data_IF_311487054865
#
_entry.id   IF_311487054865
#
_cell.length_a   1.000
_cell.length_b   1.000
_cell.length_c   1.000
_cell.angle_alpha   90.00
_cell.angle_beta   90.00
_cell.angle_gamma   90.00
#
_symmetry.space_group_name_H-M   'P 1'
#
loop_
_entity.id
_entity.type
_entity.pdbx_description
1 polymer ?
2 polymer ?
3 polymer ?
4 non-polymer ?
5 non-polymer ?
6 water ?
#
# COMPACT_ATOMS: atom_id res chain seq x y z
N UNK A 5 2.20 -17.35 -5.68
CA UNK A 5 3.27 -16.38 -6.10
C UNK A 5 4.64 -16.75 -5.55
N UNK A 6 5.35 -15.77 -4.98
CA UNK A 6 6.68 -16.03 -4.42
C UNK A 6 6.52 -16.99 -3.24
N UNK A 7 7.29 -18.07 -3.25
CA UNK A 7 7.20 -19.12 -2.23
C UNK A 7 7.32 -18.56 -0.81
N UNK A 8 8.12 -17.51 -0.67
CA UNK A 8 8.47 -16.99 0.62
C UNK A 8 7.68 -15.73 0.99
N UNK A 9 6.64 -15.44 0.20
CA UNK A 9 5.99 -14.14 0.31
C UNK A 9 5.28 -13.99 1.65
N UNK A 10 5.25 -12.75 2.15
CA UNK A 10 4.39 -12.43 3.25
C UNK A 10 4.87 -12.95 4.57
N UNK A 11 6.10 -13.47 4.62
CA UNK A 11 6.71 -13.92 5.87
C UNK A 11 7.91 -13.01 6.18
N UNK A 12 7.81 -12.23 7.24
CA UNK A 12 8.78 -11.19 7.51
C UNK A 12 10.00 -11.75 8.25
N UNK A 13 11.21 -11.48 7.74
CA UNK A 13 12.47 -11.93 8.41
C UNK A 13 12.57 -11.59 9.91
N UNK A 14 12.13 -10.40 10.31
CA UNK A 14 12.20 -9.97 11.70
C UNK A 14 10.97 -10.32 12.54
N UNK A 15 10.00 -11.00 11.94
CA UNK A 15 8.80 -11.39 12.68
C UNK A 15 8.48 -12.88 12.43
N UNK A 16 7.72 -13.20 11.39
CA UNK A 16 7.34 -14.60 11.16
C UNK A 16 8.53 -15.52 11.08
N UNK A 17 9.59 -15.11 10.40
CA UNK A 17 10.74 -16.02 10.24
C UNK A 17 11.45 -16.35 11.56
N UNK A 18 11.26 -15.53 12.58
CA UNK A 18 11.87 -15.73 13.91
C UNK A 18 10.83 -16.09 14.94
N UNK A 19 9.60 -16.26 14.47
CA UNK A 19 8.44 -16.42 15.33
C UNK A 19 8.33 -15.32 16.39
N UNK A 20 8.53 -14.07 15.96
CA UNK A 20 8.23 -12.92 16.81
C UNK A 20 6.96 -12.24 16.27
N UNK A 21 6.11 -11.77 17.19
CA UNK A 21 4.87 -11.09 16.86
C UNK A 21 5.09 -9.61 17.03
N UNK A 22 4.52 -8.80 16.14
CA UNK A 22 4.54 -7.34 16.29
C UNK A 22 3.46 -6.88 17.25
N UNK A 23 3.54 -5.60 17.64
CA UNK A 23 2.75 -5.09 18.77
C UNK A 23 1.22 -5.07 18.57
N UNK A 24 0.74 -5.08 17.32
CA UNK A 24 -0.69 -4.96 17.06
C UNK A 24 -1.25 -5.94 16.06
N UNK A 25 -0.49 -6.95 15.61
CA UNK A 25 -1.04 -7.90 14.65
C UNK A 25 -2.18 -8.69 15.26
N UNK A 26 -2.13 -8.83 16.58
CA UNK A 26 -3.15 -9.58 17.29
C UNK A 26 -4.52 -8.91 17.15
N UNK A 27 -4.54 -7.59 17.09
CA UNK A 27 -5.76 -6.80 16.86
C UNK A 27 -6.44 -7.26 15.57
N UNK A 28 -5.62 -7.65 14.59
CA UNK A 28 -6.13 -8.15 13.30
C UNK A 28 -6.74 -9.54 13.48
N UNK A 29 -5.99 -10.42 14.15
CA UNK A 29 -6.45 -11.77 14.43
C UNK A 29 -7.77 -11.79 15.19
N UNK A 30 -7.87 -10.89 16.14
CA UNK A 30 -9.04 -10.83 17.00
C UNK A 30 -10.31 -10.42 16.26
N UNK A 31 -10.15 -9.70 15.14
CA UNK A 31 -11.27 -9.20 14.32
C UNK A 31 -11.75 -10.23 13.32
N UNK A 32 -10.99 -11.31 13.12
CA UNK A 32 -11.31 -12.32 12.10
C UNK A 32 -12.21 -13.38 12.70
N UNK A 33 -13.36 -12.94 13.22
CA UNK A 33 -14.24 -13.80 14.00
C UNK A 33 -14.96 -14.80 13.09
N UNK A 34 -14.16 -15.47 12.26
CA UNK A 34 -14.57 -15.95 10.93
C UNK A 34 -16.08 -15.86 10.66
N UNK A 35 -16.52 -14.61 10.47
CA UNK A 35 -17.91 -14.27 10.17
C UNK A 35 -18.10 -12.77 10.08
N UNK A 36 -18.28 -12.23 8.98
N UNK B 1 -0.56 9.03 7.39
CA UNK B 1 -1.43 8.21 8.30
C UNK B 1 -1.83 9.08 9.49
N UNK B 2 -3.14 9.24 9.67
CA UNK B 2 -3.68 9.99 10.79
C UNK B 2 -4.00 9.02 11.89
N UNK B 3 -3.59 9.36 13.11
CA UNK B 3 -3.86 8.56 14.31
C UNK B 3 -3.25 7.17 14.23
N UNK B 4 -2.09 7.05 13.57
CA UNK B 4 -1.35 5.82 13.58
C UNK B 4 -0.37 5.74 14.73
N UNK B 5 0.56 4.81 14.63
CA UNK B 5 1.73 4.71 15.49
C UNK B 5 2.95 4.52 14.60
N UNK B 6 4.12 4.80 15.15
CA UNK B 6 5.38 4.46 14.51
C UNK B 6 5.43 2.96 14.21
N UNK B 7 5.78 2.58 12.97
CA UNK B 7 6.02 1.19 12.62
C UNK B 7 7.20 0.65 13.39
N UNK B 8 7.19 -0.66 13.68
CA UNK B 8 8.39 -1.31 14.20
C UNK B 8 9.34 -1.54 13.05
N UNK B 9 10.62 -1.75 13.37
CA UNK B 9 11.62 -2.07 12.35
C UNK B 9 11.29 -3.42 11.70
N UNK B 10 11.32 -3.43 10.37
CA UNK B 10 11.03 -4.62 9.59
C UNK B 10 9.57 -5.04 9.63
N UNK B 11 8.69 -4.14 10.09
CA UNK B 11 7.26 -4.51 10.28
C UNK B 11 6.53 -4.60 8.95
N UNK B 12 6.99 -3.84 7.98
CA UNK B 12 6.37 -3.80 6.68
C UNK B 12 7.45 -3.77 5.61
N UNK B 13 8.12 -4.91 5.43
CA UNK B 13 9.32 -4.94 4.59
C UNK B 13 9.03 -4.94 3.08
N UNK B 14 7.76 -4.98 2.70
CA UNK B 14 7.32 -4.80 1.31
C UNK B 14 6.98 -3.32 0.99
N UNK B 15 7.09 -2.45 1.98
CA UNK B 15 6.79 -1.03 1.79
C UNK B 15 7.85 -0.38 0.89
N UNK B 16 7.36 0.38 -0.08
CA UNK B 16 8.18 1.05 -1.07
C UNK B 16 7.77 2.52 -1.00
N UNK B 17 8.76 3.40 -1.14
CA UNK B 17 8.51 4.84 -1.31
C UNK B 17 8.69 5.18 -2.76
N UNK B 18 7.70 5.83 -3.33
CA UNK B 18 7.76 6.34 -4.69
C UNK B 18 8.34 7.74 -4.56
N UNK B 19 9.51 7.93 -5.17
CA UNK B 19 10.30 9.13 -4.98
C UNK B 19 10.53 9.89 -6.32
N UNK B 20 10.24 11.18 -6.30
CA UNK B 20 10.46 12.04 -7.45
C UNK B 20 11.94 12.44 -7.51
N UNK B 21 12.56 12.28 -8.68
CA UNK B 21 13.99 12.63 -8.85
C UNK B 21 14.26 14.11 -8.58
N UNK B 22 13.53 14.97 -9.30
CA UNK B 22 13.72 16.43 -9.20
C UNK B 22 12.40 17.19 -9.35
N UNK B 23 11.99 17.94 -8.33
CA UNK B 23 12.67 18.03 -7.04
C UNK B 23 12.53 16.74 -6.21
N UNK B 24 13.38 16.57 -5.21
CA UNK B 24 13.39 15.36 -4.41
C UNK B 24 12.20 15.37 -3.47
N UNK B 25 11.23 14.51 -3.74
CA UNK B 25 10.04 14.45 -2.90
C UNK B 25 9.32 13.10 -2.92
N UNK B 26 8.62 12.83 -1.84
CA UNK B 26 7.79 11.67 -1.72
C UNK B 26 6.60 11.94 -2.62
N UNK B 27 6.29 10.99 -3.50
CA UNK B 27 5.08 11.05 -4.32
C UNK B 27 3.95 10.22 -3.70
N UNK B 28 4.28 9.00 -3.30
CA UNK B 28 3.26 8.01 -2.97
C UNK B 28 3.95 6.82 -2.31
N UNK B 29 3.14 5.97 -1.70
CA UNK B 29 3.56 4.64 -1.30
C UNK B 29 3.40 3.63 -2.42
N UNK B 30 3.79 2.41 -2.10
CA UNK B 30 3.86 1.33 -3.08
C UNK B 30 4.25 0.09 -2.30
N UNK B 31 4.25 -1.06 -2.96
CA UNK B 31 4.63 -2.32 -2.32
C UNK B 31 5.38 -3.22 -3.26
N UNK B 32 6.32 -3.97 -2.68
CA UNK B 32 7.12 -4.95 -3.38
C UNK B 32 6.39 -6.30 -3.42
N UNK B 33 6.09 -6.78 -4.62
CA UNK B 33 5.41 -8.09 -4.78
C UNK B 33 6.32 -9.23 -5.33
N UNK B 34 7.49 -8.86 -5.83
CA UNK B 34 8.56 -9.80 -6.18
C UNK B 34 9.84 -8.98 -6.21
N UNK B 35 10.96 -9.59 -6.60
CA UNK B 35 12.25 -8.89 -6.66
C UNK B 35 12.39 -7.86 -7.79
N UNK B 36 11.45 -7.81 -8.73
CA UNK B 36 11.51 -6.71 -9.71
C UNK B 36 10.18 -6.06 -10.06
N UNK B 37 9.13 -6.36 -9.29
CA UNK B 37 7.80 -5.77 -9.52
C UNK B 37 7.32 -5.02 -8.28
N UNK B 38 6.85 -3.81 -8.50
CA UNK B 38 6.33 -2.93 -7.44
C UNK B 38 4.91 -2.52 -7.82
N UNK B 39 4.00 -2.66 -6.88
CA UNK B 39 2.62 -2.33 -7.08
C UNK B 39 2.30 -1.00 -6.43
N UNK B 40 1.51 -0.20 -7.14
CA UNK B 40 1.03 1.07 -6.63
C UNK B 40 -0.31 1.47 -7.27
N UNK B 41 -0.81 2.63 -6.89
CA UNK B 41 -2.05 3.20 -7.47
C UNK B 41 -1.74 3.88 -8.77
N UNK B 42 -2.58 3.67 -9.78
CA UNK B 42 -2.39 4.38 -11.08
C UNK B 42 -2.34 5.89 -10.92
N UNK B 43 -3.10 6.46 -10.00
CA UNK B 43 -3.20 7.92 -9.91
C UNK B 43 -1.92 8.55 -9.36
N UNK B 44 -1.05 7.72 -8.79
CA UNK B 44 0.27 8.15 -8.36
C UNK B 44 1.17 8.49 -9.56
N UNK B 45 0.85 7.87 -10.70
CA UNK B 45 1.60 8.00 -11.96
C UNK B 45 0.92 8.83 -13.07
N UNK B 46 -0.40 8.74 -13.13
CA UNK B 46 -1.20 9.35 -14.17
C UNK B 46 -2.46 9.94 -13.56
N UNK B 47 -2.52 11.27 -13.53
CA UNK B 47 -3.71 11.97 -13.15
C UNK B 47 -3.77 13.32 -13.90
N UNK B 48 -4.28 13.29 -15.13
CA UNK B 48 -4.44 14.49 -15.97
C UNK B 48 -5.05 15.72 -15.34
N UNK B 49 -6.08 15.61 -14.51
CA UNK B 49 -6.63 16.82 -13.90
C UNK B 49 -5.60 17.67 -13.16
N UNK B 50 -4.48 17.05 -12.75
CA UNK B 50 -3.41 17.71 -12.00
C UNK B 50 -2.12 17.80 -12.81
N UNK B 51 -2.23 17.59 -14.11
CA UNK B 51 -1.06 17.52 -15.01
C UNK B 51 0.03 16.58 -14.53
N UNK B 52 -0.39 15.42 -14.05
CA UNK B 52 0.53 14.36 -13.63
C UNK B 52 0.54 13.30 -14.70
N UNK B 53 1.73 13.03 -15.24
CA UNK B 53 1.88 11.94 -16.17
C UNK B 53 3.35 11.54 -16.23
N UNK B 54 3.82 10.91 -15.15
CA UNK B 54 5.24 10.57 -15.02
C UNK B 54 5.72 9.50 -16.01
N UNK B 55 6.92 9.70 -16.57
CA UNK B 55 7.63 8.63 -17.26
C UNK B 55 8.60 7.94 -16.30
N UNK B 56 9.15 6.82 -16.76
CA UNK B 56 10.04 5.99 -15.94
C UNK B 56 11.15 6.83 -15.34
N UNK B 57 11.69 7.75 -16.12
CA UNK B 57 12.91 8.44 -15.73
C UNK B 57 12.69 9.58 -14.76
N UNK B 58 11.44 9.93 -14.49
CA UNK B 58 11.13 10.95 -13.48
C UNK B 58 11.19 10.42 -12.05
N UNK B 59 11.23 9.10 -11.91
CA UNK B 59 10.93 8.40 -10.66
C UNK B 59 12.01 7.42 -10.20
N UNK B 60 12.14 7.33 -8.89
CA UNK B 60 12.81 6.22 -8.21
C UNK B 60 11.88 5.56 -7.20
N UNK B 61 12.13 4.27 -6.94
CA UNK B 61 11.56 3.60 -5.77
C UNK B 61 12.64 3.38 -4.73
N UNK B 62 12.29 3.65 -3.47
CA UNK B 62 13.15 3.41 -2.32
C UNK B 62 12.53 2.32 -1.44
N UNK B 63 13.27 1.23 -1.29
CA UNK B 63 12.83 0.01 -0.66
C UNK B 63 13.65 -0.26 0.61
N UNK B 64 12.98 -0.74 1.67
CA UNK B 64 13.61 -1.08 2.93
C UNK B 64 13.70 0.06 3.92
N UNK B 65 12.89 1.11 3.73
CA UNK B 65 13.01 2.34 4.47
C UNK B 65 12.17 2.31 5.73
N UNK B 66 12.58 3.13 6.68
CA UNK B 66 11.83 3.36 7.92
C UNK B 66 11.64 4.87 8.12
N UNK B 67 12.76 5.57 8.20
CA UNK B 67 12.79 7.02 8.23
C UNK B 67 12.24 7.58 6.93
N UNK B 68 11.44 8.65 7.03
CA UNK B 68 10.88 9.29 5.84
C UNK B 68 11.96 10.00 5.02
N UNK B 69 12.71 10.88 5.67
CA UNK B 69 13.64 11.81 4.96
C UNK B 69 15.09 11.33 4.84
N UNK B 70 15.54 10.53 5.79
CA UNK B 70 16.96 10.13 5.84
C UNK B 70 17.33 9.19 4.71
N UNK B 71 18.57 9.29 4.22
CA UNK B 71 19.14 8.25 3.39
C UNK B 71 19.65 7.15 4.37
N UNK B 72 19.05 5.97 4.29
CA UNK B 72 19.30 4.89 5.24
C UNK B 72 20.38 3.97 4.65
N UNK B 73 21.60 4.46 4.83
CA UNK B 73 22.80 3.82 4.35
C UNK B 73 22.88 2.42 4.92
N UNK B 74 23.29 1.50 4.06
CA UNK B 74 23.40 0.07 4.39
C UNK B 74 22.06 -0.67 4.55
N UNK B 75 20.93 0.05 4.53
CA UNK B 75 19.61 -0.54 4.83
C UNK B 75 18.68 -0.47 3.62
N UNK B 76 18.34 0.75 3.20
CA UNK B 76 17.48 0.95 2.03
C UNK B 76 18.22 0.70 0.73
N UNK B 77 17.43 0.32 -0.29
CA UNK B 77 17.91 0.24 -1.65
C UNK B 77 17.03 1.11 -2.58
N UNK B 78 17.68 1.87 -3.46
CA UNK B 78 17.00 2.76 -4.41
C UNK B 78 17.12 2.18 -5.82
N UNK B 79 15.98 1.89 -6.45
CA UNK B 79 15.94 1.28 -7.78
C UNK B 79 15.32 2.23 -8.82
N UNK B 80 15.78 2.11 -10.06
CA UNK B 80 15.23 2.85 -11.20
C UNK B 80 14.22 1.97 -11.86
N UNK B 81 13.36 2.55 -12.69
CA UNK B 81 12.28 1.80 -13.33
C UNK B 81 12.58 1.46 -14.76
N UNK B 82 12.38 0.20 -15.13
CA UNK B 82 12.44 -0.21 -16.51
C UNK B 82 11.16 0.22 -17.26
N UNK B 83 10.00 -0.08 -16.66
CA UNK B 83 8.72 0.19 -17.33
C UNK B 83 7.55 0.38 -16.36
N UNK B 84 6.72 1.39 -16.62
CA UNK B 84 5.45 1.60 -15.94
C UNK B 84 4.32 0.96 -16.75
N UNK B 85 3.39 0.26 -16.07
CA UNK B 85 2.17 -0.29 -16.69
C UNK B 85 0.95 0.17 -15.92
N UNK B 86 0.07 0.94 -16.57
CA UNK B 86 -1.16 1.44 -15.98
C UNK B 86 -2.35 0.57 -16.42
N UNK B 87 -3.23 0.19 -15.50
CA UNK B 87 -4.39 -0.57 -15.92
C UNK B 87 -5.02 0.12 -17.15
N UNK B 88 -5.26 -0.60 -18.25
CA UNK B 88 -5.85 0.05 -19.43
C UNK B 88 -7.26 0.63 -19.18
N UNK B 89 -7.97 0.22 -18.12
CA UNK B 89 -9.30 0.79 -17.83
C UNK B 89 -9.36 1.56 -16.51
N UNK B 90 -8.21 2.01 -16.04
CA UNK B 90 -8.17 2.96 -14.95
C UNK B 90 -8.99 4.20 -15.32
N UNK B 91 -9.97 4.55 -14.50
CA UNK B 91 -10.87 5.69 -14.76
C UNK B 91 -10.49 6.96 -13.99
N UNK B 92 -9.53 7.73 -14.50
CA UNK B 92 -9.18 9.01 -13.88
C UNK B 92 -10.22 10.09 -14.13
N UNK B 93 -11.02 9.90 -15.16
CA UNK B 93 -12.04 10.88 -15.50
C UNK B 93 -13.11 11.00 -14.42
N UNK B 94 -13.52 9.88 -13.85
CA UNK B 94 -14.64 9.88 -12.92
C UNK B 94 -14.27 9.56 -11.47
N UNK B 95 -13.97 8.29 -11.17
CA UNK B 95 -13.95 7.85 -9.76
C UNK B 95 -12.71 7.06 -9.34
N UNK B 96 -11.67 7.08 -10.17
CA UNK B 96 -10.46 6.26 -9.97
C UNK B 96 -10.74 4.75 -9.91
N UNK B 97 -11.77 4.32 -10.63
CA UNK B 97 -12.04 2.90 -10.81
C UNK B 97 -10.80 2.29 -11.42
N UNK B 98 -10.41 1.14 -10.86
CA UNK B 98 -9.25 0.36 -11.24
C UNK B 98 -7.95 1.14 -11.07
N UNK B 99 -7.78 1.71 -9.88
CA UNK B 99 -6.63 2.56 -9.56
C UNK B 99 -5.46 1.64 -9.17
N UNK B 100 -4.78 1.11 -10.18
CA UNK B 100 -3.72 0.15 -9.98
C UNK B 100 -2.67 0.30 -11.10
N UNK B 101 -1.42 0.13 -10.74
CA UNK B 101 -0.34 0.22 -11.69
C UNK B 101 0.78 -0.65 -11.19
N UNK B 102 1.55 -1.16 -12.14
CA UNK B 102 2.76 -1.93 -11.85
C UNK B 102 3.99 -1.20 -12.40
N UNK B 103 5.10 -1.41 -11.73
CA UNK B 103 6.39 -0.84 -12.10
C UNK B 103 7.42 -1.96 -12.09
N UNK B 104 8.05 -2.18 -13.25
CA UNK B 104 9.12 -3.18 -13.37
C UNK B 104 10.45 -2.50 -13.10
N UNK B 105 11.25 -3.09 -12.21
CA UNK B 105 12.54 -2.48 -11.86
C UNK B 105 13.60 -2.82 -12.89
N UNK B 106 14.58 -1.93 -13.08
CA UNK B 106 15.69 -2.20 -14.01
C UNK B 106 16.45 -3.46 -13.61
N UNK B 107 16.76 -3.59 -12.32
CA UNK B 107 17.43 -4.78 -11.77
C UNK B 107 16.69 -5.28 -10.54
N UNK B 108 16.68 -6.60 -10.32
CA UNK B 108 16.18 -7.20 -9.10
C UNK B 108 16.83 -6.65 -7.85
N UNK B 109 16.01 -6.35 -6.85
CA UNK B 109 16.49 -5.85 -5.57
C UNK B 109 16.85 -7.06 -4.71
N UNK B 110 17.86 -6.91 -3.86
CA UNK B 110 18.23 -7.99 -2.94
C UNK B 110 17.32 -7.93 -1.72
N UNK B 111 16.76 -9.08 -1.34
CA UNK B 111 15.96 -9.18 -0.11
C UNK B 111 16.89 -9.18 1.10
N UNK B 112 16.35 -8.75 2.23
CA UNK B 112 17.15 -8.56 3.45
C UNK B 112 16.17 -8.62 4.62
N UNK B 113 16.62 -8.34 5.85
CA UNK B 113 15.67 -8.21 6.96
C UNK B 113 14.59 -7.12 6.75
N UNK B 114 14.91 -6.13 5.91
CA UNK B 114 14.10 -4.90 5.76
C UNK B 114 13.32 -4.84 4.44
N UNK B 115 13.61 -5.77 3.53
CA UNK B 115 13.15 -5.79 2.17
C UNK B 115 12.64 -7.20 1.89
N UNK B 116 11.33 -7.33 1.65
CA UNK B 116 10.73 -8.65 1.44
C UNK B 116 9.34 -8.53 0.86
N UNK B 117 8.98 -9.34 -0.14
CA UNK B 117 7.70 -9.21 -0.81
C UNK B 117 6.47 -9.66 -0.01
N UNK B 118 5.35 -9.01 -0.29
CA UNK B 118 4.05 -9.37 0.27
C UNK B 118 3.39 -10.34 -0.69
N UNK B 119 2.46 -11.15 -0.20
CA UNK B 119 1.71 -12.06 -1.06
C UNK B 119 0.56 -11.33 -1.71
N UNK B 120 0.17 -11.75 -2.92
CA UNK B 120 -1.11 -11.34 -3.53
C UNK B 120 -2.14 -12.41 -3.24
N UNK B 121 -3.36 -12.03 -2.90
CA UNK B 121 -4.37 -13.01 -2.48
C UNK B 121 -4.88 -13.91 -3.60
N UNK B 122 -5.33 -15.10 -3.22
CA UNK B 122 -6.05 -16.00 -4.12
C UNK B 122 -7.53 -15.75 -3.91
N UNK B 123 -8.35 -16.30 -4.79
CA UNK B 123 -9.81 -16.13 -4.66
C UNK B 123 -10.30 -16.45 -3.27
N UNK B 124 -9.79 -17.53 -2.71
CA UNK B 124 -10.27 -18.08 -1.44
C UNK B 124 -9.79 -17.26 -0.25
N UNK B 125 -8.59 -16.72 -0.33
CA UNK B 125 -8.12 -15.88 0.76
C UNK B 125 -8.93 -14.59 0.77
N UNK B 126 -9.20 -14.05 -0.40
CA UNK B 126 -9.99 -12.86 -0.51
C UNK B 126 -11.39 -13.11 0.01
N UNK B 127 -12.00 -14.19 -0.41
CA UNK B 127 -13.38 -14.44 -0.02
C UNK B 127 -13.47 -14.51 1.49
N UNK B 128 -12.55 -15.23 2.13
CA UNK B 128 -12.59 -15.37 3.59
C UNK B 128 -12.23 -14.13 4.38
N UNK B 129 -11.29 -13.34 3.90
CA UNK B 129 -10.80 -12.22 4.71
C UNK B 129 -11.45 -10.87 4.41
N UNK B 130 -12.01 -10.70 3.22
CA UNK B 130 -12.59 -9.40 2.86
C UNK B 130 -14.01 -9.26 3.36
N UNK B 131 -14.15 -9.12 4.66
CA UNK B 131 -15.45 -9.07 5.30
C UNK B 131 -15.52 -7.86 6.22
N UNK B 132 -16.69 -7.24 6.25
CA UNK B 132 -16.97 -6.17 7.19
C UNK B 132 -16.62 -6.55 8.62
N UNK B 133 -15.93 -5.66 9.32
CA UNK B 133 -15.43 -5.95 10.68
C UNK B 133 -13.97 -6.37 10.67
N UNK B 134 -13.56 -7.14 9.67
CA UNK B 134 -12.19 -7.68 9.62
C UNK B 134 -11.26 -6.51 9.39
N UNK B 135 -10.16 -6.49 10.12
CA UNK B 135 -9.28 -5.35 10.10
C UNK B 135 -8.10 -5.62 9.20
N UNK B 136 -7.73 -4.65 8.41
CA UNK B 136 -6.47 -4.73 7.67
C UNK B 136 -5.56 -3.69 8.25
N UNK B 137 -4.38 -3.52 7.63
CA UNK B 137 -3.39 -2.57 8.12
C UNK B 137 -2.84 -1.78 7.00
N UNK B 138 -2.71 -0.48 7.29
CA UNK B 138 -2.27 0.51 6.32
C UNK B 138 -1.04 1.23 6.88
N UNK B 139 -0.06 1.41 5.99
CA UNK B 139 1.23 2.01 6.30
C UNK B 139 1.60 3.08 5.29
N UNK B 140 2.30 4.12 5.77
CA UNK B 140 2.84 5.09 4.85
C UNK B 140 3.50 6.29 5.52
N UNK B 141 4.12 7.14 4.68
CA UNK B 141 4.83 8.32 5.16
C UNK B 141 4.07 9.61 4.92
N UNK B 142 2.76 9.50 4.69
CA UNK B 142 1.93 10.65 4.42
C UNK B 142 1.65 11.47 5.65
N UNK B 143 0.95 12.57 5.45
CA UNK B 143 0.66 13.50 6.53
C UNK B 143 -0.11 12.88 7.70
N UNK B 144 0.12 13.45 8.88
CA UNK B 144 -0.47 13.00 10.14
C UNK B 144 -1.81 13.68 10.42
N UNK B 145 -2.16 14.66 9.59
CA UNK B 145 -3.33 15.51 9.78
C UNK B 145 -3.80 16.05 8.43
N UNK B 146 -5.10 16.20 8.28
CA UNK B 146 -5.67 16.76 7.05
C UNK B 146 -5.13 18.16 6.69
N UNK B 155 2.84 17.65 11.46
CA UNK B 155 2.40 17.61 10.07
C UNK B 155 2.86 16.37 9.33
N UNK B 156 4.17 16.15 9.29
CA UNK B 156 4.74 14.99 8.63
C UNK B 156 5.55 14.13 9.60
N UNK B 157 5.56 12.81 9.38
CA UNK B 157 6.12 11.88 10.36
C UNK B 157 7.61 11.77 10.21
N UNK B 158 8.31 11.51 11.31
CA UNK B 158 9.72 11.16 11.24
C UNK B 158 9.90 9.76 10.69
N UNK B 159 9.04 8.81 11.09
CA UNK B 159 9.15 7.43 10.56
C UNK B 159 7.83 6.88 10.03
N UNK B 160 7.93 5.77 9.33
CA UNK B 160 6.80 5.08 8.75
C UNK B 160 5.73 4.89 9.81
N UNK B 161 4.50 5.18 9.44
CA UNK B 161 3.36 5.08 10.34
C UNK B 161 2.53 3.89 9.96
N UNK B 162 1.79 3.38 10.94
CA UNK B 162 0.96 2.19 10.79
C UNK B 162 -0.38 2.38 11.49
N UNK B 163 -1.43 1.87 10.88
CA UNK B 163 -2.74 1.86 11.53
C UNK B 163 -3.54 0.67 11.01
N UNK B 164 -4.25 0.04 11.92
CA UNK B 164 -5.14 -1.08 11.63
C UNK B 164 -6.57 -0.55 11.56
N UNK B 165 -7.28 -0.83 10.46
CA UNK B 165 -8.64 -0.31 10.29
C UNK B 165 -9.56 -1.43 9.84
N UNK B 166 -10.82 -1.38 10.29
CA UNK B 166 -11.78 -2.40 9.87
C UNK B 166 -12.35 -2.11 8.51
N UNK B 167 -12.50 -3.15 7.71
CA UNK B 167 -13.26 -3.11 6.48
C UNK B 167 -14.72 -2.75 6.78
N UNK B 168 -15.34 -1.97 5.92
CA UNK B 168 -16.70 -1.45 6.18
C UNK B 168 -17.75 -2.05 5.22
N UNK B 169 -18.95 -2.27 5.73
CA UNK B 169 -20.10 -2.79 4.94
C UNK B 169 -20.29 -1.93 3.67
N UNK B 170 -20.58 -2.55 2.54
CA UNK B 170 -20.64 -1.85 1.29
C UNK B 170 -21.67 -0.71 1.31
N UNK B 171 -22.89 -0.92 1.81
CA UNK B 171 -23.87 0.17 1.88
C UNK B 171 -23.40 1.36 2.71
N UNK B 172 -22.70 1.12 3.82
CA UNK B 172 -22.16 2.21 4.61
C UNK B 172 -21.11 2.99 3.81
N UNK B 173 -20.27 2.28 3.06
CA UNK B 173 -19.27 2.97 2.21
C UNK B 173 -19.98 3.95 1.25
N UNK B 174 -20.97 3.41 0.54
CA UNK B 174 -21.72 4.14 -0.48
C UNK B 174 -22.49 5.36 0.06
N UNK B 175 -23.10 5.18 1.23
CA UNK B 175 -23.91 6.21 1.86
C UNK B 175 -23.11 7.32 2.49
N UNK B 176 -21.78 7.18 2.47
CA UNK B 176 -20.87 8.15 3.08
C UNK B 176 -20.45 9.20 2.08
N UNK B 177 -20.76 8.97 0.81
CA UNK B 177 -20.16 9.77 -0.27
C UNK B 177 -21.10 9.93 -1.45
N UNK B 178 -20.86 10.96 -2.27
CA UNK B 178 -21.58 11.19 -3.55
C UNK B 178 -20.91 10.51 -4.74
N UNK B 179 -19.67 10.06 -4.56
CA UNK B 179 -18.91 9.37 -5.60
C UNK B 179 -19.53 8.00 -5.80
N UNK B 180 -19.61 7.57 -7.05
CA UNK B 180 -20.07 6.22 -7.40
C UNK B 180 -18.96 5.17 -7.08
N UNK B 181 -19.30 4.25 -6.19
CA UNK B 181 -18.42 3.21 -5.69
C UNK B 181 -18.63 1.98 -6.57
N UNK B 182 -17.54 1.37 -7.06
CA UNK B 182 -17.61 0.15 -7.88
C UNK B 182 -17.11 -1.09 -7.11
N UNK B 183 -17.29 -2.24 -7.72
CA UNK B 183 -16.82 -3.51 -7.18
C UNK B 183 -15.29 -3.62 -7.07
N UNK B 184 -14.58 -2.70 -7.68
CA UNK B 184 -13.09 -2.69 -7.66
C UNK B 184 -12.56 -1.82 -6.53
N UNK B 185 -13.44 -1.47 -5.60
CA UNK B 185 -13.14 -0.66 -4.42
C UNK B 185 -13.81 -1.27 -3.22
N UNK B 186 -13.16 -1.11 -2.06
CA UNK B 186 -13.80 -1.32 -0.76
C UNK B 186 -13.35 -0.12 0.07
N UNK B 187 -14.02 0.12 1.19
CA UNK B 187 -13.64 1.18 2.12
C UNK B 187 -13.38 0.61 3.51
N UNK B 188 -12.62 1.34 4.29
CA UNK B 188 -12.30 0.92 5.65
C UNK B 188 -12.15 2.13 6.55
N UNK B 189 -12.27 1.88 7.85
CA UNK B 189 -12.23 2.95 8.83
C UNK B 189 -13.26 2.72 9.90
N UNK B 190 -13.11 3.46 11.01
CA UNK B 190 -14.03 3.38 12.11
C UNK B 190 -15.21 4.29 11.85
N UNK B 191 -16.32 3.96 12.47
CA UNK B 191 -17.53 4.75 12.45
C UNK B 191 -17.43 5.75 13.62
N UNK B 192 -18.18 6.85 13.57
CA UNK B 192 -18.13 7.87 14.62
C UNK B 192 -18.45 7.34 16.02
N UNK B 193 -19.33 6.36 16.14
CA UNK B 193 -19.66 5.82 17.46
C UNK B 193 -18.49 5.03 18.06
N UNK B 194 -17.67 4.44 17.19
CA UNK B 194 -16.76 3.34 17.56
C UNK B 194 -15.58 3.71 18.45
N UNK B 195 -15.36 4.99 18.70
CA UNK B 195 -14.38 5.39 19.73
C UNK B 195 -12.90 5.28 19.37
N UNK B 196 -12.60 4.68 18.22
CA UNK B 196 -11.26 4.59 17.69
C UNK B 196 -11.30 5.27 16.33
N UNK B 197 -10.17 5.78 15.88
CA UNK B 197 -10.14 6.42 14.59
C UNK B 197 -8.86 6.10 13.77
N UNK B 198 -8.66 6.81 12.68
CA UNK B 198 -7.51 6.58 11.84
C UNK B 198 -7.87 6.41 10.37
N UNK B 199 -6.90 6.74 9.53
CA UNK B 199 -7.15 6.85 8.10
C UNK B 199 -5.78 7.09 7.50
N UNK B 200 -5.70 6.88 6.19
CA UNK B 200 -4.60 7.35 5.39
C UNK B 200 -4.84 8.80 5.04
N UNK B 201 -3.81 9.42 4.51
CA UNK B 201 -3.85 10.83 4.18
C UNK B 201 -2.83 11.12 3.08
N UNK B 202 -2.66 12.40 2.78
CA UNK B 202 -1.75 12.91 1.77
C UNK B 202 -0.38 12.29 1.86
N UNK B 203 0.08 11.65 0.78
CA UNK B 203 1.39 10.94 0.70
C UNK B 203 1.32 9.42 0.86
N UNK B 204 0.21 8.93 1.42
CA UNK B 204 0.01 7.51 1.72
C UNK B 204 -0.48 6.71 0.53
N UNK B 205 -1.05 7.41 -0.44
CA UNK B 205 -1.74 6.72 -1.55
C UNK B 205 -0.77 5.88 -2.36
N UNK B 206 -1.27 4.82 -2.97
CA UNK B 206 -0.45 3.82 -3.63
C UNK B 206 0.15 2.80 -2.68
N UNK B 207 0.14 3.07 -1.38
CA UNK B 207 0.58 2.11 -0.38
C UNK B 207 -0.40 0.97 -0.15
N UNK B 208 0.02 -0.03 0.63
CA UNK B 208 -0.73 -1.27 0.81
C UNK B 208 -1.69 -1.38 1.99
N UNK B 209 -2.85 -1.98 1.74
CA UNK B 209 -3.79 -2.43 2.79
C UNK B 209 -3.57 -3.94 2.87
N UNK B 210 -2.94 -4.39 3.96
CA UNK B 210 -2.58 -5.78 4.09
C UNK B 210 -3.39 -6.41 5.20
N UNK B 211 -3.47 -7.74 5.17
CA UNK B 211 -4.12 -8.52 6.18
C UNK B 211 -3.26 -9.78 6.39
N UNK B 212 -3.16 -10.25 7.63
CA UNK B 212 -2.44 -11.49 7.92
C UNK B 212 -3.38 -12.68 7.98
N UNK B 213 -3.16 -13.66 7.10
CA UNK B 213 -4.02 -14.82 7.02
C UNK B 213 -3.93 -15.63 8.28
N UNK B 214 -5.08 -15.94 8.90
CA UNK B 214 -5.08 -16.84 10.08
C UNK B 214 -4.84 -18.31 9.72
N UNK B 215 -4.86 -18.65 8.43
CA UNK B 215 -4.71 -20.01 7.97
C UNK B 215 -3.23 -20.37 7.83
N UNK B 216 -2.47 -19.52 7.14
CA UNK B 216 -1.09 -19.83 6.84
C UNK B 216 -0.08 -18.78 7.29
N UNK B 217 -0.52 -17.83 8.11
CA UNK B 217 0.36 -16.90 8.84
C UNK B 217 1.20 -15.97 7.95
N UNK B 218 0.70 -15.72 6.75
CA UNK B 218 1.36 -14.93 5.71
C UNK B 218 0.60 -13.64 5.50
N UNK B 219 1.33 -12.56 5.24
CA UNK B 219 0.70 -11.26 4.98
C UNK B 219 0.32 -11.19 3.51
N UNK B 220 -0.93 -10.79 3.28
CA UNK B 220 -1.47 -10.60 1.92
C UNK B 220 -1.88 -9.20 1.66
N UNK B 221 -1.63 -8.71 0.43
CA UNK B 221 -2.10 -7.37 0.07
C UNK B 221 -3.52 -7.39 -0.53
N UNK B 222 -4.49 -6.90 0.25
CA UNK B 222 -5.90 -6.90 -0.18
C UNK B 222 -6.31 -5.63 -0.89
N UNK B 223 -5.70 -4.50 -0.52
CA UNK B 223 -6.08 -3.19 -1.08
C UNK B 223 -4.88 -2.32 -1.38
N UNK B 224 -5.09 -1.32 -2.21
CA UNK B 224 -4.15 -0.22 -2.41
C UNK B 224 -4.85 1.06 -1.97
N UNK B 225 -4.15 1.90 -1.22
CA UNK B 225 -4.67 3.17 -0.74
C UNK B 225 -4.98 3.95 -2.00
N UNK B 226 -6.26 4.26 -2.23
CA UNK B 226 -6.70 4.90 -3.47
C UNK B 226 -7.21 6.33 -3.28
N UNK B 227 -8.27 6.53 -2.51
CA UNK B 227 -8.76 7.89 -2.26
C UNK B 227 -9.64 8.02 -1.02
N UNK B 228 -9.76 9.25 -0.55
CA UNK B 228 -10.71 9.63 0.51
C UNK B 228 -11.17 11.07 0.32
N UNK B 229 -12.00 11.55 1.25
CA UNK B 229 -12.59 12.88 1.16
C UNK B 229 -12.36 13.68 2.44
N UNK B 230 -10.94 14.35 2.49
CA UNK B 230 -10.16 14.69 3.68
C UNK B 230 -9.44 13.46 4.22
N UNK B 231 -9.06 13.53 5.49
CA UNK B 231 -8.42 12.46 6.21
C UNK B 231 -9.04 12.32 7.62
N UNK B 232 -12.00 12.05 8.64
CA UNK B 232 -13.27 12.75 8.94
C UNK B 232 -14.31 11.76 9.50
N UNK B 233 -9.46 11.11 7.93
CA UNK B 233 -9.98 10.80 9.25
C UNK B 233 -11.17 11.71 9.63
N UNK B 234 -15.10 12.23 10.45
CA UNK B 234 -16.26 11.49 10.97
C UNK B 234 -17.33 11.23 9.89
N UNK B 235 -17.73 9.98 9.73
CA UNK B 235 -18.72 9.64 8.72
C UNK B 235 -18.17 9.43 7.31
N UNK B 236 -16.85 9.59 7.15
CA UNK B 236 -16.13 9.32 5.93
C UNK B 236 -15.13 8.15 6.10
N UNK B 237 -14.74 7.56 4.97
CA UNK B 237 -13.95 6.33 4.93
C UNK B 237 -12.91 6.41 3.83
N UNK B 238 -11.80 5.74 4.03
CA UNK B 238 -10.79 5.64 3.00
C UNK B 238 -11.22 4.54 2.05
N UNK B 239 -10.92 4.75 0.78
CA UNK B 239 -11.26 3.81 -0.29
C UNK B 239 -10.01 3.19 -0.84
N UNK B 240 -10.10 1.87 -1.08
CA UNK B 240 -8.95 1.07 -1.46
C UNK B 240 -9.24 0.32 -2.73
N UNK B 241 -8.22 0.19 -3.57
CA UNK B 241 -8.37 -0.63 -4.75
C UNK B 241 -8.47 -2.09 -4.36
N UNK B 242 -9.47 -2.76 -4.88
CA UNK B 242 -9.71 -4.16 -4.54
C UNK B 242 -8.77 -5.04 -5.36
N UNK B 243 -7.68 -5.49 -4.73
CA UNK B 243 -6.55 -6.08 -5.46
C UNK B 243 -6.89 -7.45 -6.13
N UNK B 244 -7.57 -8.32 -5.40
CA UNK B 244 -7.90 -9.61 -6.02
C UNK B 244 -8.71 -9.42 -7.30
N UNK B 245 -9.71 -8.54 -7.30
CA UNK B 245 -10.55 -8.33 -8.51
C UNK B 245 -9.76 -7.96 -9.74
N UNK B 246 -8.57 -7.40 -9.58
CA UNK B 246 -7.74 -6.99 -10.69
C UNK B 246 -6.53 -7.90 -10.87
N UNK B 247 -6.53 -9.07 -10.22
CA UNK B 247 -5.32 -9.88 -10.18
C UNK B 247 -4.96 -10.47 -11.55
N UNK B 248 -5.97 -10.78 -12.37
CA UNK B 248 -5.71 -11.28 -13.73
C UNK B 248 -4.97 -10.28 -14.57
N UNK B 249 -5.26 -8.99 -14.42
CA UNK B 249 -4.49 -7.95 -15.10
C UNK B 249 -3.05 -7.99 -14.61
N UNK B 250 -2.89 -8.08 -13.28
CA UNK B 250 -1.56 -8.14 -12.67
C UNK B 250 -0.77 -9.30 -13.29
N UNK B 251 -1.35 -10.51 -13.27
CA UNK B 251 -0.68 -11.70 -13.79
C UNK B 251 -0.37 -11.64 -15.30
N UNK B 252 -1.27 -11.07 -16.07
CA UNK B 252 -1.09 -10.90 -17.51
C UNK B 252 0.17 -10.07 -17.78
N UNK B 253 0.25 -8.93 -17.12
CA UNK B 253 1.38 -8.02 -17.26
C UNK B 253 2.68 -8.70 -16.88
N UNK B 254 2.67 -9.41 -15.75
CA UNK B 254 3.86 -10.04 -15.23
C UNK B 254 4.30 -11.20 -16.13
N UNK B 255 3.35 -12.07 -16.46
CA UNK B 255 3.61 -13.18 -17.37
C UNK B 255 4.19 -12.71 -18.70
N UNK B 256 3.57 -11.72 -19.31
CA UNK B 256 4.05 -11.21 -20.59
C UNK B 256 5.37 -10.45 -20.52
N UNK B 257 5.49 -9.51 -19.59
CA UNK B 257 6.61 -8.56 -19.61
C UNK B 257 7.72 -8.82 -18.56
N UNK B 258 7.47 -9.76 -17.66
CA UNK B 258 8.49 -10.19 -16.70
C UNK B 258 9.31 -11.31 -17.31
N UNK B 259 10.56 -11.43 -16.87
CA UNK B 259 11.46 -12.52 -17.35
C UNK B 259 11.59 -13.63 -16.29
N UNK C 1 14.11 19.15 2.26
CA UNK C 1 13.49 18.38 3.39
C UNK C 1 14.11 17.00 3.49
N UNK C 2 14.29 16.35 2.34
CA UNK C 2 14.86 15.02 2.29
C UNK C 2 16.38 15.09 2.33
N UNK C 3 17.02 14.02 2.80
CA UNK C 3 18.45 13.92 2.68
C UNK C 3 18.81 13.52 1.25
N UNK C 4 19.67 14.33 0.66
CA UNK C 4 20.45 14.01 -0.53
C UNK C 4 20.73 12.50 -0.64
N UNK C 5 20.17 11.87 -1.66
CA UNK C 5 20.55 10.48 -1.97
C UNK C 5 21.79 10.46 -2.88
N UNK C 6 22.55 9.36 -2.89
CA UNK C 6 23.71 9.24 -3.79
C UNK C 6 23.38 9.55 -5.26
N UNK C 7 24.29 10.30 -5.89
CA UNK C 7 24.07 10.81 -7.25
C UNK C 7 24.06 9.70 -8.30
N UNK C 8 24.67 8.55 -8.00
CA UNK C 8 24.56 7.39 -8.88
C UNK C 8 23.10 7.09 -9.24
N UNK C 10 20.62 9.23 -9.40
CA UNK C 10 20.02 10.32 -10.16
C UNK C 10 20.59 10.39 -11.57
#
# INVERSE_FOLDING_TARGET
TFGSGEADCGLRPLFEKKSLEDKTERELLESYIDGR
IVEGSDAEIGMSPWQVMLFRKSPQELLCGASLISDRWVLTAAHCLLYPPWDKNFTENDLLVRIGKHSRTRYERNIEKISMLEKIYIHPRYNWRENLDRDIALMKLKKPVAFSDYIHPVCLPDRETAASLLQAGYKGRVTGWGNLKETWTANVGKGQPSVLQVVNLPIVERPVCKDSTRIRITDNMFCAGYKPDEGKRGDACEGDSGGPFVMKSPFNNRWYQMGIVSWGEGCRDDGKYGFYTHVFRLKKWIQKVIDQFGE
DFEEIPEEXL
#
